data_IF_606345468007
#
_entry.id   IF_606345468007
#
_cell.length_a   1.000
_cell.length_b   1.000
_cell.length_c   1.000
_cell.angle_alpha   90.00
_cell.angle_beta   90.00
_cell.angle_gamma   90.00
#
_symmetry.space_group_name_H-M   'P 1'
#
loop_
_entity.id
_entity.type
_entity.pdbx_description
1 polymer ?
#
# COMPACT_ATOMS: atom_id res chain seq x y z
N UNK A 1 12.02 23.38 36.81
CA UNK A 1 12.07 21.96 36.41
C UNK A 1 10.82 20.95 36.08
N UNK A 2 9.66 21.40 37.22
CA UNK A 2 8.35 20.84 37.22
C UNK A 2 7.76 21.05 36.29
N UNK A 3 7.84 22.38 35.79
CA UNK A 3 7.10 22.84 34.25
C UNK A 3 7.41 21.96 33.13
N UNK A 4 8.75 21.56 32.68
CA UNK A 4 9.20 21.13 32.01
C UNK A 4 8.51 19.15 31.43
N UNK A 5 7.96 18.66 32.72
CA UNK A 5 7.50 18.01 32.72
C UNK A 5 6.02 17.71 32.45
N UNK A 6 5.24 18.80 32.69
CA UNK A 6 3.80 19.20 32.69
C UNK A 6 3.16 19.92 31.13
N UNK A 7 4.67 19.86 30.60
CA UNK A 7 4.55 20.10 28.90
C UNK A 7 4.60 19.21 27.78
N UNK A 8 5.63 18.25 28.89
CA UNK A 8 5.59 16.87 28.04
C UNK A 8 5.10 15.59 28.05
N UNK A 9 3.82 15.60 29.44
CA UNK A 9 2.72 14.85 29.94
C UNK A 9 1.21 14.84 28.72
N UNK A 10 0.96 15.89 27.79
CA UNK A 10 0.53 16.23 27.07
C UNK A 10 0.71 14.94 25.63
N UNK A 11 1.64 15.90 25.55
CA UNK A 11 2.75 15.17 24.26
C UNK A 11 2.53 13.32 24.44
N UNK A 12 3.45 13.31 25.77
CA UNK A 12 3.25 11.62 26.02
C UNK A 12 1.94 10.64 26.06
N UNK A 13 0.88 11.61 26.67
CA UNK A 13 -0.22 11.09 26.51
C UNK A 13 -0.88 10.93 25.07
N UNK A 14 -0.64 11.82 24.05
CA UNK A 14 -0.83 11.59 22.23
C UNK A 14 -0.11 10.51 21.59
N UNK A 15 1.17 10.40 22.15
CA UNK A 15 1.71 9.44 21.82
C UNK A 15 1.47 8.14 22.14
N UNK A 16 1.00 8.14 23.14
CA UNK A 16 0.57 6.56 23.80
C UNK A 16 -1.11 6.81 23.43
N UNK A 17 -1.70 7.25 22.78
CA UNK A 17 -2.93 7.42 22.45
C UNK A 17 -3.38 7.21 20.85
N UNK A 18 -2.40 7.86 19.98
CA UNK A 18 -2.49 8.29 18.72
C UNK A 18 -1.42 7.23 18.36
N UNK A 19 0.11 7.00 18.52
CA UNK A 19 1.30 6.58 18.45
C UNK A 19 0.89 4.90 17.97
N UNK A 20 -0.15 3.82 18.42
CA UNK A 20 -0.43 2.85 18.25
C UNK A 20 -1.06 2.79 16.70
N UNK A 21 -1.84 3.89 16.62
CA UNK A 21 -2.43 3.69 15.20
C UNK A 21 -1.63 4.06 13.82
N UNK A 22 -0.87 5.01 14.10
CA UNK A 22 0.54 4.96 13.29
C UNK A 22 1.42 4.32 13.48
N UNK A 23 1.60 3.14 13.96
CA UNK A 23 2.74 1.73 13.65
C UNK A 23 1.81 0.55 13.47
N UNK A 24 0.44 0.21 13.43
CA UNK A 24 -0.13 -1.08 12.66
C UNK A 24 -0.29 -0.18 11.47
N UNK A 25 -0.95 0.85 10.70
CA UNK A 25 -1.09 1.25 9.27
C UNK A 25 0.36 1.40 8.75
N UNK A 26 1.37 1.46 9.35
CA UNK A 26 2.63 1.41 8.24
C UNK A 26 3.16 0.15 8.52
N UNK A 27 2.77 -1.31 9.38
CA UNK A 27 2.86 -2.65 9.27
C UNK A 27 2.11 -2.48 8.07
N UNK A 28 0.86 -2.68 7.89
CA UNK A 28 -0.50 -2.79 6.69
C UNK A 28 -0.12 -2.31 5.88
N UNK A 29 0.47 -1.10 5.35
CA UNK A 29 0.75 -0.69 4.66
C UNK A 29 2.17 -1.97 3.56
N UNK A 30 3.03 -2.09 4.24
CA UNK A 30 4.38 -2.62 4.15
C UNK A 30 4.07 -4.26 3.41
N UNK A 31 2.91 -4.82 4.47
CA UNK A 31 2.72 -6.20 3.23
C UNK A 31 1.61 -6.24 2.29
N UNK A 32 1.23 -5.02 2.16
CA UNK A 32 0.34 -5.42 1.14
C UNK A 32 0.75 -4.72 -0.28
N UNK A 33 1.65 -3.71 0.30
CA UNK A 33 2.65 -3.22 -0.98
C UNK A 33 3.63 -4.35 -0.82
N UNK A 34 4.25 -5.79 -0.42
CA UNK A 34 4.99 -6.67 -1.04
C UNK A 34 4.20 -7.56 -1.87
N UNK A 35 3.00 -7.99 -1.44
CA UNK A 35 2.17 -8.88 -1.82
C UNK A 35 1.66 -8.66 -3.13
N UNK A 36 1.47 -7.06 -3.52
CA UNK A 36 0.97 -6.24 -4.57
C UNK A 36 2.44 -6.38 -5.50
N UNK A 37 3.21 -6.19 -5.70
CA UNK A 37 4.63 -7.04 -6.50
C UNK A 37 5.13 -7.84 -6.48
N UNK A 38 4.86 -8.68 -5.71
CA UNK A 38 4.72 -10.31 -5.86
C UNK A 38 4.14 -10.84 -7.04
N UNK A 39 2.56 -10.19 -6.87
CA UNK A 39 1.56 -10.58 -7.80
C UNK A 39 2.15 -10.04 -9.49
N UNK A 40 2.69 -8.83 -9.59
CA UNK A 40 2.94 -7.93 -10.16
C UNK A 40 4.42 -8.72 -11.16
N UNK A 41 4.84 -9.67 -10.23
CA UNK A 41 6.17 -10.08 -10.41
C UNK A 41 5.60 -11.89 -11.05
N UNK A 42 4.83 -11.96 -10.37
CA UNK A 42 4.27 -13.42 -11.17
C UNK A 42 3.10 -12.89 -12.48
N UNK A 43 2.60 -12.09 -12.37
CA UNK A 43 1.81 -11.24 -13.64
C UNK A 43 3.14 -11.32 -14.96
N UNK A 44 4.12 -10.89 -14.69
CA UNK A 44 5.49 -10.72 -15.46
C UNK A 44 5.69 -12.26 -16.17
N UNK A 45 5.44 -13.09 -15.19
CA UNK A 45 6.10 -14.31 -16.09
C UNK A 45 4.62 -15.29 -16.23
N UNK A 46 3.61 -14.86 -16.33
CA UNK A 46 2.42 -15.30 -17.45
C UNK A 46 1.42 -13.75 -17.81
N UNK A 47 1.81 -12.76 -18.65
CA UNK A 47 1.06 -11.81 -18.54
C UNK A 47 -0.29 -11.86 -19.26
N UNK A 48 -0.71 -13.32 -19.80
CA UNK A 48 -2.19 -13.52 -20.85
C UNK A 48 -2.92 -14.01 -19.40
N UNK A 49 -2.58 -14.35 -18.38
CA UNK A 49 -3.36 -14.82 -17.38
C UNK A 49 -4.41 -13.83 -16.97
N UNK A 50 -5.34 -14.09 -16.74
CA UNK A 50 -6.80 -13.15 -16.68
C UNK A 50 -6.38 -12.92 -14.79
N UNK A 51 -6.30 -14.36 -14.58
CA UNK A 51 -6.67 -14.70 -12.80
C UNK A 51 -5.51 -13.95 -12.26
N UNK A 52 -4.66 -13.57 -12.50
CA UNK A 52 -3.09 -13.04 -12.18
C UNK A 52 -3.40 -11.59 -12.21
N UNK A 53 -3.89 -11.12 -13.43
CA UNK A 53 -4.19 -9.63 -14.10
C UNK A 53 -5.36 -9.33 -12.26
N UNK A 54 -6.16 -9.93 -12.37
CA UNK A 54 -7.19 -9.90 -11.02
C UNK A 54 -6.76 -9.45 -9.82
N UNK A 55 -5.65 -10.72 -9.72
CA UNK A 55 -5.30 -10.93 -8.07
C UNK A 55 -4.42 -9.59 -7.86
N UNK A 56 -3.76 -8.86 -9.15
CA UNK A 56 -3.09 -8.01 -9.14
C UNK A 56 -3.75 -6.40 -8.39
N UNK A 57 -4.70 -6.70 -9.80
CA UNK A 57 -5.57 -5.13 -9.33
C UNK A 57 -5.95 -5.29 -7.84
N UNK A 58 -6.60 -6.31 -7.45
CA UNK A 58 -7.04 -6.37 -5.75
C UNK A 58 -6.18 -6.04 -4.74
N UNK A 59 -4.64 -6.49 -5.30
CA UNK A 59 -3.89 -6.30 -3.92
C UNK A 59 -3.67 -5.01 -4.19
N UNK A 60 -3.27 -4.40 -5.42
CA UNK A 60 -2.99 -2.54 -5.79
C UNK A 60 -3.55 -1.88 -4.95
N UNK A 61 -5.01 -2.51 -5.26
CA UNK A 61 -6.32 -1.64 -4.09
C UNK A 61 -5.82 -1.31 -2.97
N UNK A 62 -5.86 -2.43 -2.44
CA UNK A 62 -5.42 -3.13 -1.10
C UNK A 62 -4.00 -2.67 -0.56
N UNK A 63 -2.98 -2.16 -1.31
CA UNK A 63 -2.28 -1.39 -1.18
C UNK A 63 -2.50 0.28 -1.12
N UNK A 64 -2.88 0.34 -2.31
CA UNK A 64 -2.86 2.03 -2.42
C UNK A 64 -3.92 2.50 -1.29
N UNK A 65 -5.33 1.91 -1.27
CA UNK A 65 -6.21 2.03 -0.26
C UNK A 65 -5.89 1.68 1.11
N UNK A 66 -4.74 1.18 1.65
CA UNK A 66 -4.07 0.99 3.08
C UNK A 66 -3.12 2.67 3.25
N UNK A 67 -2.87 3.12 2.26
CA UNK A 67 -1.80 4.23 2.09
C UNK A 67 -3.13 5.43 2.26
N UNK A 68 -3.78 5.85 2.05
CA UNK A 68 -4.89 6.60 1.99
C UNK A 68 -5.70 6.76 3.23
N UNK A 69 -6.12 7.44 3.87
CA UNK A 69 -6.76 8.19 5.09
C UNK A 69 -7.84 7.19 5.03
N UNK A 70 -9.13 7.32 3.71
CA UNK A 70 -10.10 6.88 3.72
C UNK A 70 -10.10 5.09 3.29
N UNK A 71 -8.98 4.29 3.39
CA UNK A 71 -8.83 3.09 3.40
C UNK A 71 -9.01 2.55 2.10
N UNK A 72 -9.72 3.27 1.23
CA UNK A 72 -9.66 2.71 -0.18
C UNK A 72 -9.15 3.74 -1.43
N UNK A 73 -8.97 2.62 -2.39
CA UNK A 73 -7.96 3.16 -3.47
C UNK A 73 -8.78 4.12 -4.48
N UNK A 74 -7.97 5.25 -4.85
CA UNK A 74 -8.72 6.07 -5.50
C UNK A 74 -8.56 5.83 -7.39
N UNK A 75 -9.46 6.50 -8.36
CA UNK A 75 -9.35 6.68 -9.71
C UNK A 75 -7.98 6.76 -10.04
N UNK A 76 -7.67 7.48 -9.12
CA UNK A 76 -5.98 7.76 -9.87
C UNK A 76 -4.96 6.85 -9.48
N UNK A 77 -5.43 6.17 -8.40
CA UNK A 77 -4.44 4.80 -7.85
C UNK A 77 -4.98 3.60 -8.87
N UNK A 78 -6.23 3.52 -9.31
CA UNK A 78 -6.94 2.82 -10.24
C UNK A 78 -5.79 2.59 -11.90
N UNK A 79 -5.57 4.13 -12.17
CA UNK A 79 -4.93 4.46 -12.89
C UNK A 79 -3.34 4.37 -13.12
N UNK A 80 -2.89 4.51 -11.75
CA UNK A 80 -1.36 3.85 -11.65
C UNK A 80 -1.34 2.44 -11.71
N UNK A 81 -2.50 1.46 -11.04
CA UNK A 81 -2.62 -0.30 -10.72
C UNK A 81 -2.48 -0.67 -12.10
N UNK A 82 -3.40 0.12 -13.50
CA UNK A 82 -3.46 -0.57 -14.64
C UNK A 82 -2.38 -0.24 -15.94
N UNK A 83 -1.41 0.59 -15.07
CA UNK A 83 -0.32 1.31 -15.95
C UNK A 83 0.85 0.45 -15.74
N UNK A 84 0.95 -0.02 -14.49
CA UNK A 84 1.59 -1.13 -14.14
C UNK A 84 1.49 -2.51 -14.36
N UNK A 85 0.58 -3.10 -14.53
CA UNK A 85 -0.28 -4.06 -15.12
C UNK A 85 0.20 -4.11 -16.72
N UNK A 86 -0.06 -2.84 -17.30
CA UNK A 86 -0.05 -2.90 -18.75
C UNK A 86 1.40 -2.77 -19.32
N UNK A 87 2.47 -2.14 -18.18
CA UNK A 87 3.92 -2.82 -18.42
C UNK A 87 4.25 -3.99 -18.31
N UNK A 88 3.72 -4.86 -17.57
CA UNK A 88 4.01 -6.08 -17.89
C UNK A 88 3.80 -7.12 -18.80
N UNK A 89 2.76 -6.46 -19.44
CA UNK A 89 2.14 -7.05 -20.30
C UNK A 89 3.07 -6.49 -21.99
N UNK A 90 3.82 -5.42 -21.96
CA UNK A 90 4.46 -4.83 -23.25
C UNK A 90 5.85 -5.49 -22.75
N UNK A 91 6.19 -6.08 -22.01
CA UNK A 91 7.24 -6.35 -21.27
C UNK A 91 8.00 -8.10 -22.82
N UNK A 92 6.71 -8.65 -22.45
CA UNK A 92 6.16 -9.91 -23.56
C UNK A 92 6.61 -9.74 -24.98
N UNK A 93 6.35 -8.55 -25.61
CA UNK A 93 6.63 -8.16 -26.47
C UNK A 93 7.42 -7.65 -27.21
N UNK A 94 8.69 -7.43 -26.71
CA UNK A 94 9.60 -6.86 -27.03
C UNK A 94 11.39 -7.70 -26.58
N UNK A 95 10.76 -9.17 -25.98
CA UNK A 95 11.68 -10.09 -25.80
C UNK A 95 11.44 -11.29 -26.81
#
# INVERSE_FOLDING_TARGET
>A
MVHLLYYATPILAAFIVFGPVFLFKSSTISENKSKYYEALTELEKDPKNEKLKLSAIELGRKFYGSARITGTATTFDEAIINCEIYACEMNETEA
#
